data_IF_955904716692
#
_entry.id   IF_955904716692
#
_cell.length_a   1.000
_cell.length_b   1.000
_cell.length_c   1.000
_cell.angle_alpha   90.00
_cell.angle_beta   90.00
_cell.angle_gamma   90.00
#
_symmetry.space_group_name_H-M   'P 1'
#
loop_
_entity.id
_entity.type
_entity.pdbx_description
1 polymer ?
#
# COMPACT_ATOMS: atom_id res chain seq x y z
N UNK A 1 22.76 2.62 2.05
CA UNK A 1 21.92 1.05 1.22
C UNK A 1 21.13 0.21 1.77
N UNK A 2 20.33 -0.32 1.05
CA UNK A 2 19.26 -1.15 1.76
C UNK A 2 20.04 -1.90 2.81
N UNK A 3 19.18 -1.97 3.56
CA UNK A 3 19.41 -3.60 5.06
C UNK A 3 18.41 -4.53 4.63
N UNK A 4 19.21 -5.23 4.57
CA UNK A 4 18.59 -7.14 4.35
C UNK A 4 18.13 -7.71 5.90
N UNK A 5 17.39 -7.49 6.05
CA UNK A 5 16.23 -7.44 7.78
C UNK A 5 15.27 -8.88 7.23
N UNK A 6 14.89 -9.28 8.28
CA UNK A 6 13.40 -9.91 8.36
C UNK A 6 12.64 -9.34 8.19
N UNK A 7 11.36 -9.79 7.91
CA UNK A 7 10.34 -8.74 7.44
C UNK A 7 9.92 -8.38 8.84
N UNK A 8 10.16 -9.40 9.94
CA UNK A 8 9.59 -8.85 11.35
C UNK A 8 10.50 -7.43 11.82
N UNK A 9 11.97 -7.63 11.90
CA UNK A 9 12.77 -6.56 12.27
C UNK A 9 12.39 -5.14 11.36
N UNK A 10 12.55 -4.91 9.78
CA UNK A 10 11.96 -4.33 9.08
C UNK A 10 10.70 -3.46 9.73
N UNK A 11 9.50 -4.36 9.63
CA UNK A 11 8.17 -3.66 10.81
C UNK A 11 8.55 -3.45 11.67
N UNK A 12 9.21 -3.93 12.40
CA UNK A 12 9.58 -3.43 14.04
C UNK A 12 10.00 -2.00 14.02
N UNK A 13 11.39 -1.82 13.44
CA UNK A 13 11.90 -1.20 13.45
C UNK A 13 11.83 0.73 12.27
N UNK A 14 10.88 0.14 11.45
CA UNK A 14 10.53 1.49 10.61
C UNK A 14 8.68 1.18 10.27
N UNK A 15 8.34 0.76 11.15
CA UNK A 15 6.79 1.18 11.49
C UNK A 15 6.15 1.31 12.84
N UNK A 16 6.50 3.13 13.33
CA UNK A 16 6.19 3.23 14.49
C UNK A 16 4.49 3.30 15.20
N UNK A 17 4.11 3.09 15.92
CA UNK A 17 2.63 3.65 16.00
C UNK A 17 2.08 5.13 15.60
N UNK A 18 1.17 5.68 15.02
CA UNK A 18 0.75 6.77 14.61
C UNK A 18 1.08 7.22 13.35
N UNK A 19 2.21 6.25 12.91
CA UNK A 19 3.00 7.15 11.40
C UNK A 19 2.26 6.61 10.47
N UNK A 20 2.17 7.61 9.57
CA UNK A 20 1.51 7.46 8.10
C UNK A 20 2.54 6.42 7.34
N UNK A 21 1.79 5.50 6.96
CA UNK A 21 2.32 4.11 6.27
C UNK A 21 1.58 4.25 4.19
N UNK A 22 2.19 3.72 3.61
CA UNK A 22 1.81 3.86 2.15
C UNK A 22 2.11 2.49 1.91
N UNK A 23 0.75 1.52 1.17
CA UNK A 23 1.10 0.23 1.11
C UNK A 23 0.68 -0.20 -0.18
N UNK A 24 1.72 0.02 -1.49
CA UNK A 24 0.92 0.03 -2.43
C UNK A 24 1.28 -1.38 -3.25
N UNK A 25 1.15 -1.73 -4.04
CA UNK A 25 0.39 -2.33 -5.28
C UNK A 25 -0.28 -2.38 -6.35
N UNK A 26 -0.65 -2.59 -7.39
CA UNK A 26 -2.24 -2.41 -8.55
C UNK A 26 -2.71 -4.29 -9.15
N UNK A 27 -3.65 -4.18 -8.21
CA UNK A 27 -3.77 -5.26 -8.38
C UNK A 27 -3.24 -6.92 -7.97
N UNK A 28 -1.65 -6.91 -8.61
CA UNK A 28 -0.56 -7.58 -8.43
C UNK A 28 0.24 -6.50 -7.06
N UNK A 29 1.38 -7.63 -6.85
CA UNK A 29 2.23 -7.37 -5.68
C UNK A 29 1.86 -7.04 -4.75
N UNK A 30 0.45 -6.82 -3.77
CA UNK A 30 0.69 -5.96 -3.03
C UNK A 30 1.13 -7.02 -1.69
N UNK A 31 1.35 -5.93 -0.85
CA UNK A 31 2.03 -6.19 0.42
C UNK A 31 1.49 -7.24 1.69
N UNK A 32 0.72 -8.10 1.25
CA UNK A 32 0.14 -8.99 2.19
C UNK A 32 0.92 -9.02 3.40
N UNK A 33 1.91 -9.93 3.28
CA UNK A 33 2.92 -10.42 4.07
C UNK A 33 3.34 -9.36 4.99
N UNK A 34 3.80 -8.33 4.30
CA UNK A 34 3.80 -7.38 5.27
C UNK A 34 2.76 -6.44 6.18
N UNK A 35 1.39 -6.58 5.80
CA UNK A 35 0.25 -6.36 6.04
C UNK A 35 -0.22 -7.18 7.42
N UNK A 36 -0.02 -8.38 7.15
CA UNK A 36 0.49 -9.05 8.27
C UNK A 36 1.04 -9.41 9.28
N UNK A 37 2.32 -8.65 8.99
CA UNK A 37 3.05 -8.93 10.01
C UNK A 37 2.99 -7.62 11.18
N UNK A 38 2.43 -5.88 10.34
CA UNK A 38 1.58 -4.83 11.06
C UNK A 38 0.85 -5.57 11.91
N UNK A 39 -0.06 -5.87 11.80
CA UNK A 39 -0.98 -6.57 12.30
C UNK A 39 -0.53 -7.28 13.90
N UNK A 40 0.26 -8.55 13.33
CA UNK A 40 1.06 -9.02 14.48
C UNK A 40 2.07 -8.72 15.72
N UNK A 41 2.42 -7.39 14.97
CA UNK A 41 2.94 -6.86 15.92
C UNK A 41 2.50 -5.60 16.73
N UNK A 42 1.26 -6.04 16.58
CA UNK A 42 -0.13 -5.03 17.07
C UNK A 42 -0.10 -3.06 16.46
N UNK A 43 0.41 -3.06 15.45
CA UNK A 43 1.00 -1.38 15.21
C UNK A 43 -0.29 -0.72 15.34
N UNK A 44 -0.51 0.20 16.06
CA UNK A 44 -1.88 1.45 16.12
C UNK A 44 -1.79 2.93 15.57
N UNK A 45 -2.74 3.50 15.30
CA UNK A 45 -2.73 4.72 15.01
C UNK A 45 -2.52 4.90 13.61
N UNK A 46 -2.33 4.10 12.56
CA UNK A 46 -1.70 4.68 11.90
C UNK A 46 -2.62 5.16 10.41
N UNK A 47 -2.20 5.91 9.90
CA UNK A 47 -2.53 6.68 8.58
C UNK A 47 -2.11 5.88 7.48
N UNK A 48 -3.03 5.24 6.93
CA UNK A 48 -2.95 4.23 5.97
C UNK A 48 -3.18 5.07 4.64
N UNK A 49 -2.02 4.74 3.65
CA UNK A 49 -2.40 5.55 2.27
C UNK A 49 -2.51 4.37 1.06
N UNK A 50 -3.69 4.87 0.31
CA UNK A 50 -2.98 3.99 -1.12
C UNK A 50 -4.18 4.21 -1.84
N UNK A 51 -3.73 3.90 -3.41
CA UNK A 51 -4.90 4.39 -4.19
C UNK A 51 -6.26 3.50 -4.20
N UNK A 52 -5.93 1.99 -4.17
CA UNK A 52 -6.95 1.18 -4.23
C UNK A 52 -6.77 0.16 -3.18
N UNK A 53 -7.51 0.74 -2.15
CA UNK A 53 -7.59 0.04 -1.06
C UNK A 53 -8.41 -1.67 -1.05
N UNK A 54 -7.79 -2.92 -1.15
CA UNK A 54 -8.76 -4.14 -1.06
C UNK A 54 -8.46 -5.02 0.45
N UNK A 55 -8.56 -6.05 0.16
CA UNK A 55 -8.75 -7.08 1.48
C UNK A 55 -7.26 -6.83 2.68
N UNK A 56 -6.21 -6.46 2.16
CA UNK A 56 -5.13 -6.27 3.09
C UNK A 56 -5.88 -4.87 3.96
N UNK A 57 -5.86 -4.02 3.53
CA UNK A 57 -6.68 -2.78 4.19
C UNK A 57 -7.85 -2.89 5.39
N UNK A 58 -8.74 -3.71 4.53
CA UNK A 58 -10.21 -4.63 5.45
C UNK A 58 -9.61 -4.92 6.05
N UNK A 59 -8.23 -5.59 6.45
CA UNK A 59 -7.55 -6.79 7.41
C UNK A 59 -6.81 -5.78 8.34
N UNK A 60 -6.22 -5.06 7.76
CA UNK A 60 -5.57 -4.04 8.75
C UNK A 60 -6.62 -2.83 9.86
N UNK A 61 -7.39 -2.56 9.34
CA UNK A 61 -9.02 -1.88 9.86
C UNK A 61 -9.48 -2.55 10.90
N UNK A 62 -9.92 -3.44 10.73
CA UNK A 62 -10.24 -4.92 11.45
C UNK A 62 -9.66 -5.14 12.56
N UNK A 63 -8.73 -5.33 12.36
CA UNK A 63 -7.50 -5.27 13.36
C UNK A 63 -6.74 -4.26 14.44
N UNK A 64 -7.60 -3.03 14.08
CA UNK A 64 -7.29 -2.12 14.74
C UNK A 64 -6.30 -1.07 14.73
N UNK A 65 -5.36 -1.57 13.09
CA UNK A 65 -3.99 -0.85 13.02
C UNK A 65 -4.59 0.92 12.93
N UNK A 66 -5.77 0.83 11.64
CA UNK A 66 -5.55 2.39 11.19
C UNK A 66 -6.85 3.14 12.37
N UNK A 67 -5.99 4.71 12.30
CA UNK A 67 -6.90 5.42 12.64
C UNK A 67 -7.74 6.17 11.28
N UNK A 68 -6.50 6.13 10.29
CA UNK A 68 -7.27 7.08 9.29
C UNK A 68 -6.90 6.23 7.68
N UNK A 69 -7.42 6.55 7.00
CA UNK A 69 -7.43 6.00 5.37
C UNK A 69 -7.43 7.04 4.04
N UNK A 70 -6.58 7.61 3.46
CA UNK A 70 -6.25 7.95 2.30
C UNK A 70 -6.47 7.56 0.85
N UNK A 71 -6.70 7.78 0.22
CA UNK A 71 -7.29 6.57 -0.77
C UNK A 71 -8.02 7.17 -2.15
N UNK A 72 -8.29 6.19 -3.06
CA UNK A 72 -9.23 6.96 -4.05
C UNK A 72 -10.15 6.25 -4.43
N UNK A 73 -10.44 4.56 -4.63
CA UNK A 73 -11.10 3.85 -4.44
C UNK A 73 -11.28 2.58 -3.08
N UNK A 74 -11.98 1.94 -2.63
CA UNK A 74 -11.98 1.17 -1.38
C UNK A 74 -13.16 -0.13 -1.87
N UNK A 75 -12.70 -1.65 -1.90
CA UNK A 75 -13.54 -2.65 -2.14
C UNK A 75 -12.55 -3.76 -2.28
N UNK A 76 -13.44 -5.06 -2.64
CA UNK A 76 -12.99 -6.23 -2.75
C UNK A 76 -13.19 -6.61 -4.53
N UNK A 77 -12.04 -6.66 -4.86
CA UNK A 77 -11.79 -6.40 -6.49
C UNK A 77 -12.47 -7.47 -7.33
N UNK A 78 -14.31 -7.15 -7.95
CA UNK A 78 -14.89 -8.35 -8.54
C UNK A 78 -15.69 -8.85 -7.83
N UNK A 79 -15.93 -8.45 -6.43
CA UNK A 79 -16.95 -9.31 -5.38
C UNK A 79 -17.49 -8.39 -4.55
N UNK A 80 -17.32 -7.16 -4.47
CA UNK A 80 -18.34 -6.40 -3.74
C UNK A 80 -17.03 -5.42 -2.67
N UNK A 81 -17.85 -5.28 -1.17
CA UNK A 81 -17.24 -4.25 -0.45
C UNK A 81 -16.43 -4.71 0.62
N UNK A 82 -15.42 -3.69 1.12
CA UNK A 82 -14.70 -4.06 2.14
C UNK A 82 -15.39 -3.88 4.04
N UNK A 83 -16.02 -4.90 4.53
CA UNK A 83 -16.67 -4.85 5.42
C UNK A 83 -16.29 -4.46 6.85
N UNK A 84 -14.95 -4.59 6.48
CA UNK A 84 -14.25 -3.67 8.29
C UNK A 84 -14.04 -2.09 7.88
N UNK A 85 -13.62 -2.01 6.51
CA UNK A 85 -13.86 -0.15 6.48
C UNK A 85 -14.83 -0.51 6.37
N UNK A 86 -15.83 -0.55 6.27
CA UNK A 86 -17.45 -0.03 5.74
C UNK A 86 -17.97 0.25 7.64
N UNK A 87 -17.76 -1.09 8.60
CA UNK A 87 -18.16 -1.44 10.11
C UNK A 87 -17.19 -0.23 10.48
N UNK A 88 -16.05 0.11 10.31
CA UNK A 88 -15.15 1.08 10.85
C UNK A 88 -15.54 2.84 10.89
N UNK A 89 -16.29 3.05 9.48
CA UNK A 89 -16.10 4.28 9.27
C UNK A 89 -17.99 4.25 9.62
N UNK A 90 -18.99 3.58 9.51
CA UNK A 90 -20.29 3.84 9.94
C UNK A 90 -20.50 3.23 11.43
N UNK A 91 -20.26 2.32 11.75
CA UNK A 91 -20.29 1.70 13.05
C UNK A 91 -19.23 2.47 14.37
N UNK A 92 -18.04 2.56 13.85
CA UNK A 92 -17.04 2.78 14.81
C UNK A 92 -16.51 1.15 15.44
N UNK A 93 -16.37 0.38 14.52
CA UNK A 93 -16.09 -0.86 14.48
C UNK A 93 -14.75 -1.30 14.40
N UNK A 94 -13.62 -1.68 14.65
CA UNK A 94 -13.23 -1.85 16.64
C UNK A 94 -13.27 -0.50 16.74
N UNK A 95 -12.95 0.69 16.00
CA UNK A 95 -12.97 2.07 16.47
C UNK A 95 -13.44 2.82 15.23
N UNK A 96 -13.80 4.32 15.64
CA UNK A 96 -13.72 4.93 14.24
C UNK A 96 -12.75 5.38 13.40
N UNK A 97 -12.90 5.41 12.31
CA UNK A 97 -11.89 5.37 11.21
C UNK A 97 -12.13 6.74 10.41
N UNK A 98 -11.03 7.90 10.34
CA UNK A 98 -11.56 8.84 9.21
C UNK A 98 -10.62 8.60 7.96
N UNK A 99 -11.59 8.82 6.94
CA UNK A 99 -11.69 8.65 5.83
C UNK A 99 -11.32 9.89 4.97
N UNK A 100 -10.59 10.17 3.56
CA UNK A 100 -9.82 11.04 3.30
C UNK A 100 -10.32 10.61 1.79
N UNK A 101 -11.16 11.02 1.08
CA UNK A 101 -11.07 10.28 -0.41
C UNK A 101 -10.86 11.55 -1.23
N UNK A 102 -9.80 11.04 -2.13
CA UNK A 102 -9.00 11.56 -3.46
C UNK A 102 -9.54 10.76 -5.22
N UNK A 103 -9.56 11.52 -6.46
CA UNK A 103 -9.76 10.64 -7.22
C UNK A 103 -8.59 9.98 -7.54
N UNK A 104 -8.36 8.90 -8.56
CA UNK A 104 -7.21 8.09 -8.70
C UNK A 104 -5.95 9.48 -9.36
N UNK A 105 -6.38 10.51 -10.44
CA UNK A 105 -5.80 10.90 -10.98
C UNK A 105 -5.21 11.76 -9.93
N UNK A 106 -5.68 12.64 -8.44
CA UNK A 106 -4.84 13.33 -7.51
C UNK A 106 -4.10 12.53 -6.92
N UNK A 107 -4.43 10.97 -6.55
CA UNK A 107 -3.62 10.30 -5.91
C UNK A 107 -1.68 10.41 -6.33
N UNK A 108 -1.96 9.69 -8.13
CA UNK A 108 -0.94 9.43 -8.33
C UNK A 108 -0.11 10.70 -8.58
N UNK A 109 -0.85 11.72 -9.23
CA UNK A 109 -0.21 13.35 -9.20
C UNK A 109 0.23 13.17 -7.81
N UNK A 110 0.18 13.22 -6.69
CA UNK A 110 0.24 13.28 -5.46
C UNK A 110 1.50 12.31 -4.83
N UNK A 111 1.86 11.02 -5.10
CA UNK A 111 2.58 10.35 -5.59
C UNK A 111 4.05 10.74 -5.85
N UNK A 112 3.86 11.27 -6.83
CA UNK A 112 5.13 11.73 -8.11
C UNK A 112 5.50 13.14 -7.69
N UNK A 113 4.44 14.19 -7.24
CA UNK A 113 4.92 15.08 -6.27
C UNK A 113 6.03 14.98 -5.25
N UNK A 114 5.26 14.30 -4.31
CA UNK A 114 6.24 13.82 -3.15
C UNK A 114 7.46 12.72 -3.87
N UNK A 115 7.54 11.92 -4.02
CA UNK A 115 9.05 11.54 -5.15
C UNK A 115 9.23 12.42 -5.60
N UNK A 116 8.95 13.72 -6.69
CA UNK A 116 9.89 14.54 -7.24
C UNK A 116 10.33 15.62 -6.31
N UNK A 117 9.65 15.67 -4.68
CA UNK A 117 9.93 16.17 -3.91
C UNK A 117 9.28 18.22 -4.03
N UNK A 118 8.34 17.96 -4.64
CA UNK A 118 7.41 18.52 -4.96
C UNK A 118 6.40 19.11 -3.85
N UNK A 119 5.96 20.13 -2.99
CA UNK A 119 4.87 20.31 -2.12
C UNK A 119 3.53 20.17 -2.24
N UNK A 120 3.04 20.35 -3.61
CA UNK A 120 1.51 19.61 -4.06
C UNK A 120 1.72 19.02 -5.66
N UNK A 121 0.57 18.47 -5.74
CA UNK A 121 -0.01 18.30 -7.12
C UNK A 121 -0.86 19.36 -7.53
N UNK A 122 -0.70 19.49 -8.84
CA UNK A 122 -1.92 20.32 -9.84
C UNK A 122 -2.35 19.32 -11.05
N UNK A 123 -3.84 19.42 -10.85
CA UNK A 123 -4.33 18.60 -12.13
C UNK A 123 -5.51 18.78 -12.55
N UNK A 124 -5.99 18.87 -13.69
CA UNK A 124 -7.14 19.18 -13.78
C UNK A 124 -8.25 18.02 -13.52
N UNK A 125 -9.08 18.64 -12.46
CA UNK A 125 -9.89 17.38 -12.32
C UNK A 125 -10.38 18.27 -10.96
N UNK A 126 -11.87 16.85 -10.74
CA UNK A 126 -12.63 17.74 -9.43
C UNK A 126 -13.72 18.53 -9.55
N UNK A 127 -13.67 19.22 -11.14
CA UNK A 127 -14.80 20.30 -11.55
C UNK A 127 -16.16 19.12 -11.98
N UNK A 128 -17.52 19.98 -11.17
CA UNK A 128 -18.33 19.56 -11.03
C UNK A 128 -18.78 18.29 -9.97
N UNK A 129 -17.96 17.74 -9.34
CA UNK A 129 -17.22 16.84 -8.39
C UNK A 129 -17.66 17.83 -6.93
N UNK A 130 -18.31 16.80 -6.17
CA UNK A 130 -18.69 17.60 -4.50
C UNK A 130 -17.74 16.93 -3.24
N UNK A 131 -16.43 16.21 -4.06
CA UNK A 131 -15.44 15.44 -3.09
C UNK A 131 -14.47 17.31 -2.62
N UNK A 132 -14.41 18.01 -3.44
CA UNK A 132 -13.91 19.33 -2.81
C UNK A 132 -14.33 20.21 -1.53
N UNK A 133 -15.69 19.92 -1.68
CA UNK A 133 -16.81 20.18 -0.11
C UNK A 133 -16.41 19.85 1.21
N UNK A 134 -16.06 18.11 1.12
CA UNK A 134 -16.05 17.26 1.91
C UNK A 134 -14.72 16.68 2.29
N UNK A 135 -13.97 17.13 1.05
CA UNK A 135 -12.16 17.01 1.83
C UNK A 135 -11.56 18.32 1.46
N UNK A 136 -11.10 19.03 2.51
CA UNK A 136 -10.30 20.20 3.08
C UNK A 136 -8.81 20.34 2.26
N UNK A 137 -8.29 19.05 1.58
CA UNK A 137 -6.83 18.89 1.11
C UNK A 137 -7.42 19.01 -0.19
N UNK A 138 -8.19 19.26 -1.10
CA UNK A 138 -8.40 19.94 -2.51
C UNK A 138 -9.00 21.21 -2.34
N UNK A 139 -8.10 21.99 -2.76
CA UNK A 139 -8.12 23.41 -3.24
C UNK A 139 -8.07 23.93 -4.69
N UNK A 140 -8.27 25.07 -4.75
CA UNK A 140 -8.41 25.17 -6.68
C UNK A 140 -7.55 26.49 -6.46
N UNK A 141 -6.88 26.58 -7.78
CA UNK A 141 -5.78 27.76 -7.78
C UNK A 141 -5.98 28.01 -9.26
N UNK A 142 -5.35 29.57 -9.70
CA UNK A 142 -5.59 29.80 -11.27
C UNK A 142 -4.23 29.43 -12.01
N UNK A 143 -4.10 29.09 -13.02
CA UNK A 143 -3.05 28.71 -13.38
C UNK A 143 -2.51 29.71 -14.13
N UNK A 144 -0.96 30.34 -13.81
CA UNK A 144 0.13 31.61 -13.76
C UNK A 144 0.05 32.01 -15.15
N UNK A 145 -0.36 30.98 -16.04
CA UNK A 145 0.34 30.97 -17.47
C UNK A 145 -0.84 30.51 -18.22
N UNK A 146 -1.91 30.67 -17.89
CA UNK A 146 -3.69 30.36 -18.83
C UNK A 146 -4.60 30.78 -18.24
N UNK A 147 -4.27 30.82 -17.11
CA UNK A 147 -5.88 31.54 -15.97
C UNK A 147 -6.92 30.34 -16.08
N UNK A 148 -6.80 29.22 -16.39
CA UNK A 148 -7.23 28.02 -15.68
C UNK A 148 -7.25 28.00 -14.74
N UNK A 149 -9.15 27.50 -13.97
CA UNK A 149 -8.87 26.79 -12.53
C UNK A 149 -8.68 25.39 -12.34
N UNK A 150 -7.66 25.37 -11.77
CA UNK A 150 -6.87 23.82 -11.41
C UNK A 150 -7.10 23.54 -10.05
N UNK A 151 -7.04 22.28 -9.79
CA UNK A 151 -7.12 21.29 -8.75
C UNK A 151 -6.19 21.70 -8.30
N UNK A 152 -5.51 21.76 -7.09
CA UNK A 152 -4.38 21.51 -5.93
C UNK A 152 -4.84 20.51 -5.04
N UNK A 153 -3.88 19.42 -4.76
CA UNK A 153 -3.60 18.86 -3.74
C UNK A 153 -2.46 18.64 -2.80
N UNK A 154 -2.17 18.36 -1.67
CA UNK A 154 -0.93 17.99 -1.12
C UNK A 154 0.13 16.90 -1.69
N UNK A 155 1.32 16.97 -1.68
CA UNK A 155 2.21 16.26 -1.78
C UNK A 155 1.48 14.86 -0.88
N UNK A 156 2.15 13.41 -1.36
CA UNK A 156 1.87 12.33 -0.50
C UNK A 156 3.56 11.71 -0.39
N UNK A 157 3.75 12.28 0.90
CA UNK A 157 5.23 12.04 1.83
C UNK A 157 5.12 10.98 2.73
N UNK A 158 4.30 9.29 2.81
CA UNK A 158 4.51 8.78 4.13
C UNK A 158 5.73 8.50 4.74
N UNK A 159 5.88 8.53 6.38
CA UNK A 159 6.87 8.38 6.78
C UNK A 159 7.35 6.58 6.56
N UNK A 160 6.71 5.66 6.33
CA UNK A 160 6.61 4.31 6.04
C UNK A 160 5.98 4.42 4.21
N UNK A 161 6.89 3.05 3.31
CA UNK A 161 6.22 2.97 2.13
C UNK A 161 6.60 1.34 2.44
N UNK A 162 5.87 0.37 1.80
CA UNK A 162 5.93 -0.78 1.67
C UNK A 162 5.69 -1.57 0.51
N UNK A 163 6.30 -2.08 0.03
CA UNK A 163 6.03 -2.58 -1.42
C UNK A 163 6.28 -4.19 -1.63
N UNK A 164 5.75 -4.54 -2.48
CA UNK A 164 6.04 -5.93 -2.64
C UNK A 164 7.00 -6.44 -3.99
N UNK A 165 7.77 -6.82 -4.46
CA UNK A 165 8.19 -7.37 -5.74
C UNK A 165 8.71 -8.58 -5.93
N UNK A 166 8.95 -8.86 -7.28
CA UNK A 166 9.76 -10.01 -7.50
C UNK A 166 11.09 -10.63 -7.01
N UNK A 167 12.30 -9.99 -7.26
CA UNK A 167 13.67 -10.03 -6.97
C UNK A 167 14.11 -9.10 -6.45
N UNK A 168 15.35 -8.58 -5.52
CA UNK A 168 16.23 -7.94 -5.61
C UNK A 168 17.61 -8.19 -5.64
N UNK A 169 18.46 -7.77 -6.43
CA UNK A 169 20.46 -8.05 -5.98
C UNK A 169 20.67 -8.35 -4.54
N UNK A 170 21.87 -8.79 -4.49
CA UNK A 170 22.85 -7.54 -3.41
C UNK A 170 23.11 -6.53 -2.75
N UNK A 171 23.10 -5.61 -4.38
CA UNK A 171 23.22 -4.07 -4.66
C UNK A 171 21.84 -3.63 -4.05
N UNK A 172 21.26 -3.95 -3.82
CA UNK A 172 19.52 -3.49 -3.15
C UNK A 172 18.51 -3.01 -4.09
N UNK A 173 19.55 -3.20 -5.55
CA UNK A 173 18.00 -3.02 -6.49
C UNK A 173 16.81 -3.72 -6.40
N UNK A 174 15.65 -3.58 -6.73
CA UNK A 174 14.08 -4.39 -6.83
C UNK A 174 14.28 -4.16 -8.31
N UNK A 175 13.43 -5.52 -8.90
CA UNK A 175 13.21 -5.98 -10.13
C UNK A 175 11.57 -5.53 -9.49
N UNK A 176 10.53 -5.15 -10.46
CA UNK A 176 9.10 -5.15 -10.73
C UNK A 176 8.60 -5.30 -11.76
N UNK A 177 7.91 -6.56 -12.51
CA UNK A 177 8.02 -7.06 -13.40
C UNK A 177 5.78 -7.42 -13.66
N UNK A 178 5.13 -6.93 -14.81
CA UNK A 178 3.76 -6.79 -14.47
C UNK A 178 3.53 -5.51 -14.48
N UNK A 179 1.91 -5.09 -13.90
CA UNK A 179 1.63 -4.05 -13.95
C UNK A 179 1.94 -3.07 -12.96
N UNK A 180 2.29 -2.64 -13.22
CA UNK A 180 2.86 -1.11 -12.33
C UNK A 180 1.62 -0.06 -12.26
N UNK A 181 1.56 0.01 -10.42
CA UNK A 181 0.97 1.28 -10.32
C UNK A 181 1.97 2.61 -9.79
N UNK A 182 1.50 2.97 -8.49
CA UNK A 182 2.79 3.98 -7.92
C UNK A 182 3.73 3.69 -6.95
N UNK A 183 3.91 2.09 -7.18
CA UNK A 183 5.26 1.86 -6.38
C UNK A 183 6.40 2.44 -5.97
N UNK A 184 6.91 2.99 -7.17
CA UNK A 184 8.07 3.26 -7.14
C UNK A 184 8.04 4.43 -6.86
N UNK A 185 7.05 5.67 -7.18
CA UNK A 185 6.66 6.44 -6.42
C UNK A 185 6.30 6.98 -4.94
N UNK A 186 5.75 5.70 -4.46
CA UNK A 186 4.98 5.62 -2.91
C UNK A 186 6.73 5.40 -2.18
N UNK A 187 7.78 4.41 -2.80
CA UNK A 187 9.10 4.40 -2.31
C UNK A 187 9.96 5.86 -2.40
N UNK A 188 10.04 6.19 -3.40
CA UNK A 188 10.50 7.95 -3.64
C UNK A 188 9.87 8.76 -3.07
N UNK A 189 9.10 8.47 -2.43
CA UNK A 189 8.45 9.67 -1.70
C UNK A 189 8.09 9.82 -0.23
N UNK A 190 8.48 8.26 0.16
CA UNK A 190 8.43 7.91 1.32
C UNK A 190 9.75 7.95 2.73
N UNK A 191 9.68 8.35 3.92
CA UNK A 191 10.98 8.88 4.60
C UNK A 191 11.98 7.42 4.27
N UNK A 192 10.90 6.23 4.65
CA UNK A 192 11.99 5.37 4.93
C UNK A 192 10.74 4.35 3.86
N UNK A 193 11.38 3.01 3.16
CA UNK A 193 11.09 2.12 2.53
C UNK A 193 11.31 0.53 2.96
N UNK A 194 9.95 0.15 3.06
CA UNK A 194 10.90 -1.33 2.93
C UNK A 194 10.01 -2.30 1.85
N UNK A 195 10.88 -3.35 1.11
CA UNK A 195 10.53 -3.91 0.04
C UNK A 195 10.52 -5.37 0.63
N UNK A 196 9.61 -5.91 0.23
CA UNK A 196 9.73 -7.71 0.52
C UNK A 196 9.76 -8.42 -1.22
N UNK A 197 10.13 -9.43 -1.01
CA UNK A 197 10.67 -9.86 -2.59
C UNK A 197 10.29 -10.92 -2.05
N UNK A 198 10.22 -11.87 -3.13
CA UNK A 198 9.83 -13.90 -3.56
C UNK A 198 11.49 -13.93 -3.26
N UNK A 199 12.70 -13.41 -4.00
CA UNK A 199 13.99 -13.82 -3.69
C UNK A 199 14.85 -12.71 -3.89
N UNK A 200 16.45 -13.21 -3.09
CA UNK A 200 17.29 -12.18 -3.47
C UNK A 200 18.21 -13.40 -4.39
N UNK A 201 18.98 -12.16 -5.29
CA UNK A 201 19.77 -13.06 -6.34
C UNK A 201 20.99 -11.89 -6.18
N UNK A 202 22.16 -12.94 -6.83
CA UNK A 202 23.31 -11.79 -6.61
C UNK A 202 23.59 -10.63 -7.61
N UNK A 203 22.96 -10.63 -9.03
CA UNK A 203 22.81 -9.66 -9.75
C UNK A 203 21.94 -9.91 -10.49
N UNK A 204 20.91 -8.53 -10.13
CA UNK A 204 19.81 -9.05 -11.42
C UNK A 204 19.97 -9.12 -12.87
N UNK A 205 21.02 -8.29 -13.48
CA UNK A 205 21.97 -8.39 -14.90
C UNK A 205 22.03 -9.33 -15.15
N UNK A 206 22.21 -10.50 -14.16
CA UNK A 206 22.69 -11.63 -14.89
C UNK A 206 21.60 -12.76 -15.05
N UNK A 207 20.28 -12.59 -14.34
CA UNK A 207 18.97 -13.16 -14.45
C UNK A 207 18.66 -13.46 -16.00
N UNK A 208 18.46 -14.67 -15.91
CA UNK A 208 17.66 -15.09 -17.49
C UNK A 208 16.82 -14.04 -17.58
N UNK A 209 16.48 -13.40 -18.93
CA UNK A 209 15.33 -12.72 -18.93
C UNK A 209 15.46 -11.10 -18.43
N UNK A 210 16.47 -11.08 -17.81
CA UNK A 210 16.88 -9.17 -17.40
C UNK A 210 16.20 -8.55 -18.16
N UNK A 211 15.96 -7.35 -18.08
CA UNK A 211 15.45 -6.19 -19.15
C UNK A 211 15.53 -4.91 -17.91
N UNK A 212 16.49 -3.90 -18.75
CA UNK A 212 16.60 -2.97 -17.20
C UNK A 212 15.48 -1.73 -17.07
N UNK A 213 14.70 -1.85 -17.93
CA UNK A 213 13.66 -0.75 -17.43
C UNK A 213 12.35 -1.87 -16.26
N UNK A 214 12.71 -2.99 -16.41
CA UNK A 214 12.71 -3.83 -15.28
C UNK A 214 12.78 -3.72 -13.76
N UNK A 215 13.73 -2.73 -13.53
CA UNK A 215 14.58 -2.62 -12.68
C UNK A 215 14.41 -0.84 -12.01
N UNK A 216 13.16 -1.02 -11.47
CA UNK A 216 12.61 0.19 -11.61
C UNK A 216 12.72 1.24 -9.50
N UNK A 217 13.05 0.16 -8.75
CA UNK A 217 13.31 0.72 -7.92
C UNK A 217 14.87 0.56 -7.67
N UNK A 218 15.84 1.45 -7.34
CA UNK A 218 16.79 1.11 -7.00
C UNK A 218 17.33 1.38 -5.69
N UNK A 219 18.45 0.83 -5.07
CA UNK A 219 18.73 0.68 -3.80
C UNK A 219 18.87 1.78 -3.42
N UNK A 220 19.40 2.50 -3.25
CA UNK A 220 19.83 3.89 -2.83
C UNK A 220 18.48 4.87 -1.92
N UNK A 221 17.16 4.13 -2.69
CA UNK A 221 15.52 4.68 -2.11
C UNK A 221 15.45 3.61 -1.27
N UNK A 222 15.65 3.01 -0.74
CA UNK A 222 15.29 1.19 -0.10
C UNK A 222 15.74 1.39 1.30
N UNK A 223 14.80 1.37 2.32
CA UNK A 223 15.81 1.45 3.61
C UNK A 223 16.11 -0.33 4.15
N UNK A 224 15.32 -1.13 4.25
CA UNK A 224 15.38 -2.23 4.16
C UNK A 224 14.49 -3.09 3.07
N UNK A 225 15.27 -4.48 2.71
CA UNK A 225 15.01 -5.54 2.40
C UNK A 225 14.43 -6.77 2.65
N UNK A 226 13.01 -7.64 2.88
CA UNK A 226 12.92 -8.65 3.64
C UNK A 226 12.16 -9.55 2.30
N UNK A 227 13.01 -10.91 2.72
CA UNK A 227 12.77 -12.29 1.66
C UNK A 227 10.92 -12.51 2.33
N UNK A 228 9.95 -12.76 1.31
CA UNK A 228 8.76 -13.03 1.91
C UNK A 228 8.01 -13.94 0.62
N UNK A 229 8.42 -14.98 0.73
CA UNK A 229 8.09 -15.78 -0.37
C UNK A 229 6.51 -15.81 -0.24
N UNK A 230 5.93 -15.97 -1.51
CA UNK A 230 4.55 -15.88 -1.49
C UNK A 230 4.05 -14.59 -0.84
N UNK A 231 4.54 -13.65 -0.40
CA UNK A 231 4.39 -12.32 0.06
C UNK A 231 2.82 -11.31 -0.43
N UNK A 232 2.67 -11.29 -1.62
CA UNK A 232 1.25 -11.36 -2.16
C UNK A 232 0.01 -12.28 -2.09
N UNK A 233 0.09 -13.04 -1.90
CA UNK A 233 -0.96 -13.75 -1.50
C UNK A 233 -2.07 -13.32 -0.65
N UNK A 234 -3.44 -12.84 -1.45
CA UNK A 234 -3.79 -13.90 -2.14
C UNK A 234 -3.66 -13.12 -3.44
N UNK A 235 -3.54 -12.25 -3.46
CA UNK A 235 -3.21 -11.07 -5.36
C UNK A 235 -2.14 -11.90 -5.62
N UNK A 236 -1.40 -12.00 -6.71
CA UNK A 236 -0.18 -12.60 -7.67
C UNK A 236 0.68 -11.84 -7.78
N UNK A 237 2.06 -12.44 -8.00
CA UNK A 237 3.29 -12.04 -8.34
C UNK A 237 3.50 -12.68 -9.85
N UNK A 238 3.58 -11.59 -10.61
CA UNK A 238 4.01 -11.88 -12.23
C UNK A 238 5.27 -13.11 -12.05
N UNK A 239 4.97 -14.37 -12.96
CA UNK A 239 6.20 -15.25 -13.35
C UNK A 239 5.90 -16.11 -11.80
N UNK A 240 5.75 -15.86 -10.84
CA UNK A 240 6.17 -16.81 -9.48
C UNK A 240 4.08 -18.13 -9.47
N UNK A 241 3.08 -16.84 -9.04
CA UNK A 241 1.96 -17.49 -8.63
C UNK A 241 0.96 -16.49 -8.99
N UNK A 242 -0.36 -17.22 -9.91
CA UNK A 242 -1.54 -16.40 -9.84
C UNK A 242 -2.28 -15.84 -8.95
N UNK A 243 -3.14 -14.94 -8.62
CA UNK A 243 -3.93 -14.58 -8.11
C UNK A 243 -5.12 -15.62 -7.52
N UNK A 244 -5.11 -16.14 -6.50
CA UNK A 244 -6.45 -16.89 -5.95
C UNK A 244 -7.62 -16.00 -5.58
N UNK A 245 -8.56 -16.36 -6.87
CA UNK A 245 -9.92 -15.88 -6.79
C UNK A 245 -10.68 -16.13 -5.57
N UNK A 246 -10.64 -17.36 -5.52
CA UNK A 246 -11.24 -18.32 -5.03
C UNK A 246 -10.99 -17.74 -3.09
N UNK A 247 -10.18 -17.31 -2.86
CA UNK A 247 -10.05 -16.21 -1.40
C UNK A 247 -10.81 -14.93 -1.67
N UNK A 248 -10.53 -14.23 -2.65
CA UNK A 248 -11.28 -12.58 -2.37
C UNK A 248 -12.58 -13.04 -2.40
N UNK A 249 -13.15 -14.38 -3.20
CA UNK A 249 -14.88 -14.74 -2.81
C UNK A 249 -14.84 -14.82 -1.30
N UNK A 250 -14.31 -15.64 -1.14
CA UNK A 250 -14.43 -16.51 0.42
C UNK A 250 -14.07 -15.44 1.57
N UNK A 251 -13.45 -14.33 1.11
CA UNK A 251 -13.53 -13.10 2.03
C UNK A 251 -14.55 -12.08 2.40
N UNK A 252 -15.58 -12.53 1.24
CA UNK A 252 -16.62 -11.54 1.48
C UNK A 252 -17.59 -12.24 2.70
N UNK A 253 -17.43 -13.35 2.75
CA UNK A 253 -17.99 -13.70 3.98
C UNK A 253 -17.55 -14.05 5.15
N UNK A 254 -15.92 -14.04 5.27
CA UNK A 254 -15.06 -13.68 6.27
C UNK A 254 -15.82 -12.49 6.72
N UNK A 255 -15.36 -11.58 6.34
CA UNK A 255 -15.41 -10.29 6.76
C UNK A 255 -16.56 -9.44 6.97
N UNK A 256 -17.43 -10.21 6.46
CA UNK A 256 -18.99 -9.87 6.79
C UNK A 256 -19.70 -9.92 8.14
N UNK A 257 -19.17 -10.91 8.97
CA UNK A 257 -19.35 -11.15 10.38
C UNK A 257 -18.04 -11.11 11.17
N UNK A 258 -18.31 -10.08 12.60
CA UNK A 258 -17.38 -9.58 13.31
C UNK A 258 -16.68 -10.54 13.97
N UNK A 259 -17.16 -11.75 14.23
CA UNK A 259 -16.53 -13.06 15.19
C UNK A 259 -15.50 -13.72 14.12
N UNK A 260 -16.23 -14.15 13.27
CA UNK A 260 -15.81 -14.49 12.18
C UNK A 260 -14.69 -14.00 11.49
N UNK A 261 -13.90 -12.77 11.84
CA UNK A 261 -12.91 -11.74 11.25
C UNK A 261 -12.33 -12.15 12.30
N UNK A 262 -12.76 -11.99 13.33
CA UNK A 262 -11.66 -11.89 14.81
C UNK A 262 -10.97 -13.39 14.37
N UNK A 263 -12.11 -14.10 14.40
CA UNK A 263 -11.58 -15.70 14.16
C UNK A 263 -10.47 -16.10 13.53
N UNK A 264 -10.91 -15.74 12.00
CA UNK A 264 -9.91 -16.01 10.90
C UNK A 264 -8.58 -14.95 11.10
N UNK A 265 -8.54 -13.95 11.53
CA UNK A 265 -7.42 -13.20 11.88
C UNK A 265 -6.39 -13.86 12.71
N UNK A 266 -6.78 -13.86 13.83
CA UNK A 266 -6.38 -15.02 15.18
C UNK A 266 -5.57 -16.35 14.52
N UNK A 267 -5.96 -17.02 13.53
CA UNK A 267 -5.85 -18.21 12.90
C UNK A 267 -5.10 -18.00 12.11
N UNK A 268 -5.01 -17.44 11.32
CA UNK A 268 -3.83 -17.27 9.94
C UNK A 268 -2.87 -16.11 9.68
N UNK A 269 -3.37 -14.69 10.73
CA UNK A 269 -2.38 -13.93 10.95
C UNK A 269 -1.73 -13.74 12.14
N UNK A 270 -2.16 -14.37 13.28
CA UNK A 270 -1.52 -14.35 15.23
C UNK A 270 -0.52 -15.22 14.68
N UNK A 271 -1.47 -16.30 14.81
CA UNK A 271 -1.06 -18.20 14.81
C UNK A 271 -0.21 -18.65 13.83
N UNK A 272 -0.37 -17.53 12.75
CA UNK A 272 0.41 -18.18 11.34
C UNK A 272 1.85 -17.85 11.72
N UNK A 273 2.77 -16.82 12.71
CA UNK A 273 3.97 -16.55 12.22
C UNK A 273 4.88 -17.33 13.62
N UNK A 274 4.40 -18.33 13.51
CA UNK A 274 5.26 -19.46 14.76
C UNK A 274 6.33 -19.97 14.03
N UNK A 275 5.98 -20.01 12.34
CA UNK A 275 7.33 -21.16 11.72
C UNK A 275 8.11 -20.63 10.87
N UNK A 276 8.26 -19.08 11.24
CA UNK A 276 9.17 -18.85 9.89
C UNK A 276 10.58 -18.22 10.31
#
# INVERSE_FOLDING_TARGET
>A
MAEFLSLHDAVERYVEDGATVAMEGFTHLIPFAAGHEVIRQKKRDLTLIRMTPDLVYDQLIGAGCAKKVIFSWGGNPGVGSLHRLRDAVEKGWPHQVEILEHSHAAMACAFEAGAAGLPLAVLRGYVGSELPSVNDQIKFIECPFTGERLAAVPSVRPDVSIVHAQKADRAGNVLVEGIVGVQKEAVLAARQSIVTVEEIVEDLRSEPGYHPNACIIPGWAISAIAVAEKGSLPSYAHGYYPRNNAFYKEWDAIARDRDTFTAWIEENVMNAGGNA
#
